data_IF_196420033768
#
_entry.id   IF_196420033768
#
_cell.length_a   1.000
_cell.length_b   1.000
_cell.length_c   1.000
_cell.angle_alpha   90.00
_cell.angle_beta   90.00
_cell.angle_gamma   90.00
#
_symmetry.space_group_name_H-M   'P 1'
#
loop_
_entity.id
_entity.type
_entity.pdbx_description
1 polymer ?
#
# COMPACT_ATOMS: atom_id res chain seq x y z
N UNK A 1 -42.11 -18.91 -1.53
CA UNK A 1 -41.41 -17.42 -0.68
C UNK A 1 -39.54 -18.10 -1.33
N UNK A 2 -39.42 -17.08 -1.68
CA UNK A 2 -37.86 -16.86 -1.82
C UNK A 2 -37.20 -15.80 -1.18
N UNK A 3 -36.10 -16.53 -0.11
CA UNK A 3 -35.26 -15.42 0.76
C UNK A 3 -34.56 -14.87 0.19
N UNK A 4 -34.64 -13.09 0.36
CA UNK A 4 -34.25 -12.13 0.00
C UNK A 4 -32.87 -12.38 0.86
N UNK A 5 -32.13 -12.71 0.33
CA UNK A 5 -30.36 -12.50 0.65
C UNK A 5 -30.07 -10.58 1.08
N UNK A 6 -29.99 -10.55 2.09
CA UNK A 6 -29.91 -9.43 2.27
C UNK A 6 -28.57 -8.86 2.35
N UNK A 7 -28.17 -8.60 1.52
CA UNK A 7 -26.66 -7.70 1.15
C UNK A 7 -26.17 -6.92 2.61
N UNK A 8 -25.55 -7.66 3.43
CA UNK A 8 -24.88 -7.15 4.17
C UNK A 8 -24.35 -5.59 3.77
N UNK A 9 -24.85 -4.84 4.30
CA UNK A 9 -24.30 -2.94 4.01
C UNK A 9 -22.94 -2.78 5.20
N UNK A 10 -21.91 -2.72 4.37
CA UNK A 10 -20.26 -2.66 4.92
C UNK A 10 -20.60 -1.47 5.77
N UNK A 11 -21.00 -1.56 7.17
CA UNK A 11 -20.65 -0.56 7.92
C UNK A 11 -19.77 0.75 7.85
N UNK A 12 -19.77 1.81 7.60
CA UNK A 12 -18.94 2.88 6.93
C UNK A 12 -18.59 3.17 8.18
N UNK A 13 -17.55 2.36 8.71
CA UNK A 13 -16.19 2.55 9.90
C UNK A 13 -16.01 4.01 9.87
N UNK A 14 -15.79 5.08 10.70
CA UNK A 14 -14.91 6.00 11.23
C UNK A 14 -13.41 5.64 10.83
N UNK A 15 -12.65 6.47 10.04
CA UNK A 15 -11.31 6.27 9.39
C UNK A 15 -10.66 6.06 11.06
N UNK A 16 -9.65 4.53 10.51
CA UNK A 16 -8.76 4.04 12.15
C UNK A 16 -7.31 5.25 12.31
N UNK A 17 -7.39 5.90 11.05
CA UNK A 17 -6.45 7.09 10.77
C UNK A 17 -6.22 8.10 11.56
N UNK A 18 -5.48 8.50 12.58
CA UNK A 18 -5.50 9.46 13.11
C UNK A 18 -3.88 10.30 13.12
N UNK A 19 -4.14 11.68 12.55
CA UNK A 19 -3.31 12.20 12.52
C UNK A 19 -2.84 13.22 13.53
N UNK A 20 -1.52 13.00 14.72
CA UNK A 20 -1.43 13.14 15.77
C UNK A 20 -0.42 14.37 16.02
N UNK A 21 0.65 14.60 14.75
CA UNK A 21 0.96 15.92 14.85
C UNK A 21 0.85 17.19 13.97
N UNK A 22 0.58 17.84 14.43
CA UNK A 22 0.99 19.57 13.65
C UNK A 22 1.14 19.81 12.85
N UNK A 23 2.38 18.95 12.57
CA UNK A 23 2.92 18.99 11.22
C UNK A 23 2.82 17.47 10.36
N UNK A 24 1.90 17.23 9.33
CA UNK A 24 1.41 16.27 8.52
C UNK A 24 2.93 15.70 7.73
N UNK A 25 3.60 14.45 7.90
CA UNK A 25 4.43 13.79 7.05
C UNK A 25 3.78 13.75 5.66
N UNK A 26 4.59 14.17 4.60
CA UNK A 26 4.33 14.37 3.50
C UNK A 26 3.93 12.86 2.92
N UNK A 27 4.49 12.12 3.58
CA UNK A 27 4.29 10.64 3.20
C UNK A 27 3.06 9.71 3.62
N UNK A 28 2.61 10.29 5.09
CA UNK A 28 1.29 9.76 5.42
C UNK A 28 0.25 9.33 3.89
N UNK A 29 0.42 10.25 3.00
CA UNK A 29 -0.48 9.85 1.83
C UNK A 29 -0.58 8.79 1.31
N UNK A 30 0.80 7.85 1.61
CA UNK A 30 1.01 6.23 1.46
C UNK A 30 0.25 5.27 2.70
N UNK A 31 -0.18 5.60 3.47
CA UNK A 31 -0.52 5.17 4.31
C UNK A 31 -2.25 5.00 4.81
N UNK A 32 -2.83 3.48 4.54
CA UNK A 32 -4.02 3.33 4.55
C UNK A 32 -4.40 2.32 5.58
N UNK A 33 -5.58 1.84 5.58
CA UNK A 33 -5.96 0.30 6.59
C UNK A 33 -5.57 -0.60 5.60
N UNK A 34 -5.73 -1.09 4.11
CA UNK A 34 -5.38 -1.50 3.57
C UNK A 34 -3.91 -1.91 3.44
N UNK A 35 -3.20 -1.06 3.24
CA UNK A 35 -1.54 -0.87 3.35
C UNK A 35 -1.17 -1.74 4.83
N UNK A 36 -1.60 -1.19 6.03
CA UNK A 36 -1.04 -1.63 6.87
C UNK A 36 -1.52 -3.05 7.31
N UNK A 37 -2.82 -3.42 6.82
CA UNK A 37 -3.26 -4.99 7.11
C UNK A 37 -2.90 -5.96 5.83
N UNK A 38 -2.03 -5.40 5.31
CA UNK A 38 -1.07 -5.99 3.97
C UNK A 38 0.07 -6.48 4.74
N UNK A 39 0.74 -5.26 4.96
CA UNK A 39 1.80 -5.34 6.12
C UNK A 39 2.12 -6.15 7.34
N UNK A 40 0.84 -6.14 7.77
CA UNK A 40 0.94 -7.35 9.48
C UNK A 40 0.06 -8.50 8.92
N UNK A 41 -0.47 -8.96 7.20
CA UNK A 41 -1.19 -10.07 7.07
C UNK A 41 -2.33 -10.27 8.03
N UNK A 42 -2.63 -9.09 8.40
CA UNK A 42 -4.05 -9.16 9.55
C UNK A 42 -5.09 -8.78 8.49
N UNK A 43 -6.50 -9.01 8.97
CA UNK A 43 -7.64 -8.03 8.51
C UNK A 43 -7.67 -6.71 8.86
N UNK A 44 -8.11 -5.75 8.25
CA UNK A 44 -8.52 -4.51 8.21
C UNK A 44 -9.20 -4.32 9.90
N UNK A 45 -10.43 -5.29 9.82
CA UNK A 45 -11.01 -5.53 11.25
C UNK A 45 -10.43 -5.43 12.61
N UNK A 46 -8.97 -6.32 12.39
CA UNK A 46 -8.19 -6.16 13.31
C UNK A 46 -7.79 -5.15 14.00
N UNK A 47 -7.24 -4.30 12.85
CA UNK A 47 -6.84 -2.89 13.23
C UNK A 47 -7.83 -2.13 14.24
N UNK A 48 -7.10 -1.67 14.95
CA UNK A 48 -7.89 -0.72 16.49
C UNK A 48 -7.72 0.73 16.13
N UNK A 49 -6.29 1.45 15.70
CA UNK A 49 -5.77 2.41 15.32
C UNK A 49 -4.61 2.33 14.43
N UNK A 50 -4.36 3.42 13.71
CA UNK A 50 -3.28 3.75 13.19
C UNK A 50 -3.05 5.54 13.41
N UNK A 51 -2.13 5.70 14.07
CA UNK A 51 -1.48 7.20 14.08
C UNK A 51 -0.24 7.48 13.48
N UNK A 52 -0.11 8.33 12.62
CA UNK A 52 0.32 9.05 11.58
C UNK A 52 1.15 9.72 12.42
N UNK A 53 2.09 9.73 13.47
CA UNK A 53 3.22 10.70 14.14
C UNK A 53 4.41 11.21 13.14
N UNK A 54 5.01 12.58 13.41
CA UNK A 54 5.80 13.29 12.69
C UNK A 54 6.52 12.57 12.25
N UNK A 55 7.34 11.64 12.07
CA UNK A 55 8.39 10.65 11.90
C UNK A 55 8.03 9.51 11.76
N UNK A 56 7.30 8.34 12.29
CA UNK A 56 6.72 7.18 11.92
C UNK A 56 5.30 6.96 11.91
N UNK A 57 4.59 5.60 11.97
CA UNK A 57 3.27 5.39 11.72
C UNK A 57 3.39 4.78 13.40
N UNK A 58 2.95 4.77 14.10
CA UNK A 58 2.28 3.55 15.07
C UNK A 58 0.84 3.08 14.67
N UNK A 59 0.98 1.52 14.83
CA UNK A 59 -0.22 0.91 14.12
C UNK A 59 -0.36 -0.14 15.57
N UNK A 60 -1.60 0.02 16.48
CA UNK A 60 -2.04 -0.83 17.38
C UNK A 60 -3.59 -1.41 16.90
N UNK A 61 -3.23 -2.80 16.54
CA UNK A 61 -3.56 -3.92 15.91
C UNK A 61 -3.78 -5.22 17.22
N UNK A 62 -4.77 -6.16 16.70
CA UNK A 62 -4.89 -7.45 17.91
C UNK A 62 -2.94 -8.27 17.57
N UNK A 63 -3.13 -8.47 18.62
CA UNK A 63 -1.45 -9.04 18.67
C UNK A 63 -0.26 -7.74 18.15
N UNK A 64 -0.94 -6.43 17.93
CA UNK A 64 0.32 -5.40 17.08
C UNK A 64 0.43 -4.53 18.43
N UNK A 65 1.74 -4.21 18.19
CA UNK A 65 2.09 -2.66 18.93
C UNK A 65 3.15 -2.27 18.45
N UNK A 66 3.54 -1.75 17.35
CA UNK A 66 4.57 -1.23 16.57
C UNK A 66 4.81 -0.25 16.14
N UNK A 67 5.82 0.63 16.15
CA UNK A 67 6.06 1.46 15.15
C UNK A 67 7.10 1.23 13.80
N UNK A 68 6.37 1.78 12.72
CA UNK A 68 6.63 1.70 11.23
C UNK A 68 7.34 3.04 10.92
N UNK A 69 8.60 2.93 9.63
CA UNK A 69 8.74 3.88 9.16
C UNK A 69 8.46 4.22 8.87
N UNK A 70 7.05 5.58 7.49
CA UNK A 70 6.69 6.18 6.42
C UNK A 70 7.94 5.44 5.06
N UNK A 71 8.94 4.89 5.49
CA UNK A 71 9.81 4.43 4.05
C UNK A 71 9.56 2.85 3.76
N UNK A 72 8.34 2.27 4.69
CA UNK A 72 8.28 1.18 4.74
C UNK A 72 7.03 1.31 4.00
N UNK A 73 5.99 2.04 3.66
CA UNK A 73 5.10 1.90 3.00
C UNK A 73 5.13 2.52 1.47
N UNK A 74 4.88 1.66 0.79
CA UNK A 74 5.24 1.62 -0.83
C UNK A 74 4.06 2.92 -1.33
N UNK A 75 4.00 3.74 -2.28
CA UNK A 75 3.34 4.79 -2.97
C UNK A 75 2.11 3.90 -3.60
N UNK A 76 0.76 4.72 -3.67
CA UNK A 76 -0.44 3.94 -3.74
C UNK A 76 -0.74 4.56 -4.74
N UNK A 77 -1.90 4.27 -5.72
CA UNK A 77 -2.41 5.06 -6.82
C UNK A 77 -3.25 5.63 -5.99
N UNK A 78 -3.70 6.55 -7.07
CA UNK A 78 -4.96 7.76 -6.37
C UNK A 78 -4.83 8.88 -5.88
N UNK A 79 -3.51 8.58 -5.69
CA UNK A 79 -2.78 10.12 -4.43
C UNK A 79 -1.73 10.44 -5.05
N UNK A 80 -1.40 11.91 -4.68
CA UNK A 80 -0.09 12.37 -5.08
C UNK A 80 1.03 11.33 -5.59
N UNK A 81 1.75 11.66 -6.35
CA UNK A 81 2.63 10.57 -7.06
C UNK A 81 4.25 10.79 -5.83
N UNK A 82 5.08 10.20 -5.96
CA UNK A 82 6.18 10.44 -5.15
C UNK A 82 7.10 11.01 -5.85
N UNK A 83 7.38 12.33 -5.10
CA UNK A 83 8.41 13.43 -5.34
C UNK A 83 9.94 13.24 -4.79
N UNK A 84 10.91 13.54 -5.43
CA UNK A 84 12.38 13.41 -5.26
C UNK A 84 12.36 13.61 -3.80
N UNK A 85 11.54 14.75 -2.70
CA UNK A 85 11.97 14.41 -1.90
C UNK A 85 11.89 13.19 -1.17
N UNK A 86 10.55 12.52 -1.62
CA UNK A 86 10.29 11.17 -0.57
C UNK A 86 11.15 9.79 -1.36
N UNK A 87 11.78 10.49 -1.96
CA UNK A 87 13.21 9.20 -2.42
C UNK A 87 14.34 9.39 -1.69
N UNK A 88 14.41 10.80 -1.46
CA UNK A 88 15.74 10.94 -0.38
C UNK A 88 15.49 10.86 1.19
N UNK A 89 13.86 10.73 1.62
CA UNK A 89 13.54 10.34 2.55
C UNK A 89 13.70 8.89 2.80
N UNK A 90 13.48 7.97 1.82
CA UNK A 90 13.17 6.74 1.92
C UNK A 90 14.90 6.13 1.76
N UNK A 91 15.57 6.58 1.24
CA UNK A 91 16.97 6.00 1.30
C UNK A 91 17.87 6.67 2.50
N UNK A 92 17.74 7.88 3.27
CA UNK A 92 17.70 8.18 4.57
C UNK A 92 17.66 6.74 5.26
N UNK A 93 16.55 6.04 5.45
CA UNK A 93 15.87 5.25 6.26
C UNK A 93 15.72 3.99 6.10
N UNK A 94 16.61 3.46 5.07
CA UNK A 94 16.37 2.36 4.46
C UNK A 94 18.06 1.92 4.49
N UNK A 95 18.29 0.45 5.06
CA UNK A 95 19.21 -0.03 5.34
C UNK A 95 20.97 -0.45 3.93
N UNK A 96 19.70 -0.20 3.02
CA UNK A 96 20.40 -0.41 1.72
C UNK A 96 19.43 0.42 0.12
N UNK A 97 20.13 0.26 -0.70
CA UNK A 97 19.84 1.39 -1.59
C UNK A 97 18.54 0.73 -2.05
N UNK A 98 17.76 -0.45 -1.50
CA UNK A 98 16.92 -1.08 -2.29
C UNK A 98 15.32 -1.08 -0.89
N UNK A 99 14.00 -0.94 -2.10
CA UNK A 99 13.04 -0.69 -0.79
C UNK A 99 12.88 -2.40 -0.12
N UNK A 100 12.07 -2.34 0.32
CA UNK A 100 11.70 -3.14 1.51
C UNK A 100 11.67 -4.34 0.53
N UNK A 101 11.18 -5.90 1.12
CA UNK A 101 10.57 -6.53 0.51
C UNK A 101 9.23 -6.65 0.39
N UNK A 102 8.40 -6.25 1.30
CA UNK A 102 6.99 -5.86 1.68
C UNK A 102 6.04 -5.02 0.54
N UNK A 103 7.28 -4.27 -0.69
CA UNK A 103 7.17 -3.41 -1.42
C UNK A 103 6.87 -3.98 -2.66
N UNK A 104 7.18 -5.45 -3.04
CA UNK A 104 7.28 -6.42 -4.05
C UNK A 104 5.65 -7.15 -3.36
N UNK A 105 5.97 -7.49 -2.38
CA UNK A 105 4.78 -7.95 -1.88
C UNK A 105 3.09 -7.02 -2.32
N UNK A 106 3.25 -5.73 -1.84
CA UNK A 106 2.21 -5.08 -2.00
C UNK A 106 1.61 -4.45 -3.43
N UNK A 107 2.79 -4.42 -4.03
CA UNK A 107 2.43 -3.77 -5.79
C UNK A 107 1.68 -5.39 -6.21
N UNK A 108 2.48 -6.64 -6.24
CA UNK A 108 2.30 -7.98 -6.46
C UNK A 108 0.28 -8.09 -6.29
N UNK A 109 -0.05 -7.67 -4.79
CA UNK A 109 -1.37 -8.04 -4.31
C UNK A 109 -2.23 -6.79 -4.86
N UNK A 110 -1.73 -5.79 -5.31
CA UNK A 110 -2.66 -4.59 -6.19
C UNK A 110 -2.54 -5.72 -7.65
N UNK A 111 -1.84 -5.85 -8.01
CA UNK A 111 -1.80 -5.93 -9.76
C UNK A 111 -3.10 -6.42 -9.33
N UNK A 112 -2.72 -7.78 -8.71
CA UNK A 112 -4.00 -9.22 -8.31
C UNK A 112 -4.80 -8.40 -8.18
N UNK A 113 -5.61 -7.33 -7.47
CA UNK A 113 -6.67 -7.12 -6.96
C UNK A 113 -7.55 -6.44 -7.81
N UNK A 114 -7.11 -5.68 -8.45
CA UNK A 114 -7.40 -4.52 -9.62
C UNK A 114 -8.10 -5.16 -11.08
N UNK A 115 -8.99 -4.92 -11.15
CA UNK A 115 -10.66 -4.82 -11.89
C UNK A 115 -10.33 -4.67 -12.88
N UNK A 116 -10.00 -3.77 -13.69
CA UNK A 116 -9.48 -2.85 -14.92
C UNK A 116 -8.34 -2.64 -15.17
N UNK A 117 -8.03 -2.78 -16.65
CA UNK A 117 -7.08 -2.88 -17.20
C UNK A 117 -6.01 -0.92 -17.12
N UNK A 118 -7.49 -0.25 -16.99
CA UNK A 118 -6.97 1.28 -16.55
C UNK A 118 -6.25 1.30 -15.34
N UNK A 119 -6.84 0.64 -14.47
CA UNK A 119 -6.31 0.64 -12.88
C UNK A 119 -5.37 -0.03 -12.67
N UNK A 120 -4.95 -1.20 -13.57
CA UNK A 120 -3.95 -2.07 -13.73
C UNK A 120 -2.49 -1.03 -14.08
N UNK A 121 -3.42 -0.29 -15.84
CA UNK A 121 -2.04 0.69 -16.27
C UNK A 121 -1.69 1.70 -14.99
N UNK A 122 -2.30 2.24 -14.08
CA UNK A 122 -1.94 3.31 -13.03
C UNK A 122 -1.25 2.88 -11.96
N UNK A 123 -1.46 1.05 -11.93
CA UNK A 123 -0.16 0.95 -10.60
C UNK A 123 1.10 0.39 -11.88
N UNK A 124 0.69 0.12 -12.80
CA UNK A 124 2.48 -0.28 -13.97
C UNK A 124 2.81 0.83 -13.75
N UNK A 125 2.27 2.63 -14.16
CA UNK A 125 2.82 3.86 -14.22
C UNK A 125 3.60 4.00 -12.55
N UNK A 126 2.87 4.02 -12.05
CA UNK A 126 3.50 3.79 -10.48
C UNK A 126 4.68 2.89 -9.71
N UNK A 127 4.80 2.04 -10.58
CA UNK A 127 5.63 1.05 -10.38
C UNK A 127 7.00 1.63 -11.27
N UNK A 128 7.18 2.38 -12.28
CA UNK A 128 7.56 2.77 -13.36
C UNK A 128 8.53 4.10 -12.96
N UNK A 129 7.94 4.66 -11.88
CA UNK A 129 7.98 5.86 -11.30
C UNK A 129 8.74 5.45 -10.10
N UNK A 130 8.86 4.10 -9.62
CA UNK A 130 9.52 3.80 -8.49
C UNK A 130 10.77 2.48 -8.59
N UNK A 131 10.76 2.20 -10.00
CA UNK A 131 11.63 1.25 -10.13
C UNK A 131 12.79 1.08 -9.76
N UNK A 132 13.72 2.52 -9.63
CA UNK A 132 14.73 2.93 -9.29
C UNK A 132 15.75 2.29 -7.80
N UNK A 133 13.96 1.68 -7.33
CA UNK A 133 14.21 1.38 -5.40
C UNK A 133 14.29 0.40 -5.66
N UNK A 134 13.40 -0.71 -6.80
CA UNK A 134 13.27 -2.18 -6.29
C UNK A 134 14.75 -2.84 -6.83
N UNK A 135 14.45 -3.90 -6.21
CA UNK A 135 15.92 -5.22 -6.80
C UNK A 135 15.51 -5.37 -8.08
N UNK A 136 16.39 -5.50 -9.13
CA UNK A 136 16.21 -6.21 -10.44
C UNK A 136 15.62 -7.44 -10.49
N UNK A 137 15.32 -8.62 -9.50
CA UNK A 137 14.60 -9.78 -9.46
C UNK A 137 13.21 -9.32 -8.97
N UNK A 138 13.42 -8.31 -7.61
CA UNK A 138 11.87 -7.69 -7.40
C UNK A 138 11.22 -7.14 -8.56
N UNK A 139 11.84 -6.61 -9.32
CA UNK A 139 11.27 -5.99 -10.72
C UNK A 139 10.30 -6.93 -11.44
N UNK A 140 11.06 -7.71 -11.92
CA UNK A 140 11.22 -8.52 -12.98
C UNK A 140 10.05 -9.21 -12.77
N UNK A 141 10.00 -9.83 -11.38
CA UNK A 141 8.66 -10.62 -10.21
C UNK A 141 7.41 -9.67 -10.87
N UNK A 142 7.59 -8.37 -10.44
CA UNK A 142 6.10 -7.56 -10.62
C UNK A 142 6.09 -7.36 -12.43
N UNK A 143 6.81 -7.31 -13.30
CA UNK A 143 6.60 -7.42 -14.62
C UNK A 143 5.91 -8.22 -15.06
N UNK A 144 6.37 -9.45 -14.65
CA UNK A 144 5.77 -11.11 -14.46
C UNK A 144 4.43 -11.31 -14.33
N UNK A 145 3.92 -10.65 -13.29
CA UNK A 145 2.57 -10.54 -12.44
C UNK A 145 1.91 -9.41 -13.56
N UNK A 146 2.39 -8.02 -13.15
CA UNK A 146 1.59 -7.45 -14.30
C UNK A 146 1.37 -7.59 -16.08
N UNK A 147 2.33 -8.39 -16.32
CA UNK A 147 1.97 -8.67 -17.60
C UNK A 147 0.93 -10.30 -17.94
N UNK A 148 0.67 -11.09 -17.02
CA UNK A 148 -0.14 -11.83 -17.18
C UNK A 148 -1.35 -11.10 -16.27
N UNK A 149 -1.71 -10.60 -15.17
CA UNK A 149 -2.98 -9.60 -14.77
C UNK A 149 -3.37 -8.80 -16.07
N UNK A 150 -2.83 -8.53 -16.83
CA UNK A 150 -2.96 -7.87 -17.97
C UNK A 150 -3.59 -8.34 -19.07
N UNK A 151 -2.98 -9.41 -19.42
CA UNK A 151 -3.25 -11.25 -20.46
C UNK A 151 -4.70 -11.21 -19.96
N UNK A 152 -4.86 -11.96 -18.46
CA UNK A 152 -6.02 -12.13 -18.55
C UNK A 152 -7.44 -11.26 -18.48
N UNK A 153 -7.03 -10.10 -18.17
CA UNK A 153 -8.24 -8.73 -18.16
C UNK A 153 -8.62 -8.48 -20.05
N UNK A 154 -7.62 -8.51 -20.43
CA UNK A 154 -7.57 -8.41 -21.99
C UNK A 154 -8.47 -9.64 -22.98
N UNK A 155 -8.24 -10.55 -22.51
CA UNK A 155 -9.24 -11.92 -22.41
C UNK A 155 -10.71 -11.87 -22.36
N UNK A 156 -10.82 -11.58 -21.45
CA UNK A 156 -12.38 -11.89 -20.88
C UNK A 156 -13.33 -10.41 -21.81
#
# INVERSE_FOLDING_TARGET
MIPVIQSRSSAIGESKIIHKSSVVNPRSRFVTEETVALLFNISTNQIYRIECCHYMVYVHAQGISKFISYADFPPISGVKPPASQDFVGWYKRWKSRQAPEFWTKFYTYNFKKTVSVDNLSEWGKLLGRVKSVISQPALQELRDVYAREKKLMENF
#
